data_IF_145854690743
#
_entry.id   IF_145854690743
#
_cell.length_a   1.000
_cell.length_b   1.000
_cell.length_c   1.000
_cell.angle_alpha   90.00
_cell.angle_beta   90.00
_cell.angle_gamma   90.00
#
_symmetry.space_group_name_H-M   'P 1'
#
loop_
_entity.id
_entity.type
_entity.pdbx_description
1 polymer ?
#
# COMPACT_ATOMS: atom_id res chain seq x y z
N UNK A 1 -27.64 55.55 -36.85
CA UNK A 1 -27.59 54.40 -35.71
C UNK A 1 -27.02 53.02 -36.05
N UNK A 2 -25.31 53.02 -35.81
CA UNK A 2 -25.22 51.34 -36.19
C UNK A 2 -25.07 50.40 -34.87
N UNK A 3 -25.69 49.47 -34.35
CA UNK A 3 -26.11 48.72 -33.45
C UNK A 3 -24.84 48.14 -33.79
N UNK A 4 -24.09 47.83 -32.73
CA UNK A 4 -22.70 46.66 -32.79
C UNK A 4 -23.11 46.17 -31.76
N UNK A 5 -23.41 44.46 -32.41
CA UNK A 5 -23.67 43.32 -30.83
C UNK A 5 -22.23 42.78 -30.67
N UNK A 6 -21.63 42.59 -29.30
CA UNK A 6 -20.72 42.80 -28.90
C UNK A 6 -21.31 41.27 -28.77
N UNK A 7 -20.69 39.66 -29.50
CA UNK A 7 -20.82 39.00 -28.85
C UNK A 7 -19.51 37.95 -28.28
N UNK A 8 -19.75 37.92 -27.18
CA UNK A 8 -18.97 37.43 -26.02
C UNK A 8 -18.58 35.95 -26.28
N UNK A 9 -17.64 35.43 -26.71
CA UNK A 9 -17.71 33.93 -26.92
C UNK A 9 -17.05 33.56 -25.62
N UNK A 10 -17.87 32.64 -24.96
CA UNK A 10 -17.06 32.43 -23.68
C UNK A 10 -16.45 30.85 -23.74
N UNK A 11 -15.19 31.24 -23.90
CA UNK A 11 -14.37 30.10 -24.31
C UNK A 11 -14.25 29.10 -22.54
N UNK A 12 -15.09 28.31 -22.62
CA UNK A 12 -15.37 27.26 -21.63
C UNK A 12 -13.60 26.33 -22.11
N UNK A 13 -12.81 26.96 -20.80
CA UNK A 13 -11.41 26.30 -20.89
C UNK A 13 -11.94 24.55 -19.79
N UNK A 14 -12.17 23.79 -20.53
CA UNK A 14 -12.44 22.35 -20.00
C UNK A 14 -10.75 22.11 -19.69
N UNK A 15 -10.08 22.07 -18.26
CA UNK A 15 -9.22 21.64 -17.70
C UNK A 15 -9.04 20.35 -17.79
N UNK A 16 -8.28 19.41 -18.28
CA UNK A 16 -8.33 18.13 -18.01
C UNK A 16 -8.34 17.76 -16.68
N UNK A 17 -9.07 17.13 -16.18
CA UNK A 17 -8.85 16.39 -14.76
C UNK A 17 -7.94 15.22 -14.58
N UNK A 18 -7.24 15.36 -14.51
CA UNK A 18 -5.97 14.51 -14.83
C UNK A 18 -6.58 13.13 -13.28
N UNK A 19 -7.45 12.12 -13.94
CA UNK A 19 -8.01 10.99 -13.02
C UNK A 19 -6.48 10.32 -12.60
N UNK A 20 -6.44 10.29 -11.25
CA UNK A 20 -5.62 10.05 -10.43
C UNK A 20 -5.70 8.27 -10.71
N UNK A 21 -4.48 7.73 -11.02
CA UNK A 21 -4.94 6.22 -11.21
C UNK A 21 -5.11 5.62 -10.10
N UNK A 22 -6.21 4.81 -9.89
CA UNK A 22 -6.44 4.39 -8.28
C UNK A 22 -6.44 3.06 -8.48
N UNK A 23 -5.60 2.10 -7.87
CA UNK A 23 -5.55 1.00 -8.13
C UNK A 23 -7.12 -0.26 -7.56
N UNK A 24 -7.97 0.39 -7.47
CA UNK A 24 -9.54 0.34 -7.24
C UNK A 24 -10.18 -0.22 -8.18
N UNK A 25 -9.50 1.11 -9.29
CA UNK A 25 -10.08 0.88 -11.39
C UNK A 25 -9.62 -0.06 -11.35
N UNK A 26 -8.05 -0.83 -11.08
CA UNK A 26 -7.69 -1.60 -11.94
C UNK A 26 -8.26 -2.66 -11.20
N UNK A 27 -8.28 -3.17 -10.00
CA UNK A 27 -9.13 -4.27 -8.94
C UNK A 27 -10.19 -3.85 -8.85
N UNK A 28 -11.45 -4.21 -8.91
CA UNK A 28 -12.18 -3.21 -8.54
C UNK A 28 -12.85 -4.88 -8.01
N UNK A 29 -12.77 -5.96 -7.81
CA UNK A 29 -13.28 -7.28 -7.00
C UNK A 29 -12.56 -7.06 -5.64
N UNK A 30 -11.79 -6.68 -5.54
CA UNK A 30 -11.01 -6.68 -4.20
C UNK A 30 -11.49 -6.09 -3.14
N UNK A 31 -12.19 -6.98 -2.07
CA UNK A 31 -12.88 -6.09 -0.90
C UNK A 31 -12.20 -5.97 0.36
N UNK A 32 -12.66 -5.13 1.50
CA UNK A 32 -11.49 -4.89 2.76
C UNK A 32 -11.92 -6.43 3.26
N UNK A 33 -10.58 -6.80 3.92
CA UNK A 33 -10.80 -7.93 4.87
C UNK A 33 -10.44 -7.08 6.18
N UNK A 34 -9.66 -6.55 6.52
CA UNK A 34 -9.12 -5.90 7.67
C UNK A 34 -8.53 -4.44 7.95
N UNK A 35 -8.91 -3.96 8.81
CA UNK A 35 -7.53 -2.76 9.35
C UNK A 35 -7.61 -2.63 10.49
N UNK A 36 -5.79 -2.33 10.93
CA UNK A 36 -5.51 -2.18 11.91
C UNK A 36 -4.95 -0.91 11.97
N UNK A 37 -3.64 -0.30 12.84
CA UNK A 37 -2.76 0.60 12.92
C UNK A 37 -1.67 0.43 13.51
N UNK A 38 -0.66 0.84 13.07
CA UNK A 38 0.57 0.62 13.49
C UNK A 38 0.99 1.72 14.29
N UNK A 39 1.44 1.20 15.40
CA UNK A 39 2.11 2.27 16.12
C UNK A 39 3.44 2.36 16.81
N UNK A 40 4.23 3.37 17.01
CA UNK A 40 5.77 3.12 17.30
C UNK A 40 5.57 4.29 18.67
N UNK A 41 6.01 4.12 19.75
CA UNK A 41 6.68 4.83 21.35
C UNK A 41 4.61 5.27 21.00
N UNK A 42 3.53 4.91 21.40
CA UNK A 42 2.26 5.26 21.70
C UNK A 42 2.05 5.98 20.24
N UNK A 43 2.24 6.09 19.04
CA UNK A 43 1.70 7.42 17.91
C UNK A 43 1.53 6.36 17.17
N UNK A 44 0.69 6.73 16.57
CA UNK A 44 -0.33 5.92 15.42
C UNK A 44 0.21 6.72 14.15
N UNK A 45 1.31 6.18 13.54
CA UNK A 45 2.14 5.99 12.20
C UNK A 45 0.78 6.14 10.91
N UNK A 46 0.28 4.89 10.64
CA UNK A 46 -0.66 4.46 9.32
C UNK A 46 -1.53 3.48 9.95
N UNK A 47 -2.88 4.13 9.55
CA UNK A 47 -3.72 2.31 9.05
C UNK A 47 -3.10 1.72 7.86
N UNK A 48 -3.30 0.83 8.33
CA UNK A 48 -2.98 -0.33 7.16
C UNK A 48 -4.52 -1.08 6.86
N UNK A 49 -5.11 -1.32 5.84
CA UNK A 49 -6.05 -1.77 4.91
C UNK A 49 -5.78 -3.26 4.36
N UNK A 50 -5.98 -4.62 4.36
CA UNK A 50 -5.93 -5.62 3.53
C UNK A 50 -7.05 -5.79 2.88
N UNK A 51 -6.78 -5.42 1.73
CA UNK A 51 -7.69 -5.81 0.40
C UNK A 51 -8.08 -7.28 -0.21
N UNK A 52 -8.61 -8.23 -0.30
CA UNK A 52 -8.46 -9.07 -1.23
C UNK A 52 -10.09 -9.89 -1.98
N UNK A 53 -9.56 -10.57 -2.90
CA UNK A 53 -11.45 -11.43 -3.32
C UNK A 53 -11.68 -12.52 -2.28
N UNK A 54 -12.63 -12.37 -1.72
CA UNK A 54 -13.46 -13.46 -1.40
C UNK A 54 -12.67 -13.49 0.45
N UNK A 55 -12.02 -12.65 0.98
CA UNK A 55 -12.01 -12.67 1.90
C UNK A 55 -10.23 -13.21 2.75
N UNK A 56 -9.39 -14.20 2.13
CA UNK A 56 -8.63 -14.68 1.85
C UNK A 56 -7.52 -14.39 0.68
N UNK A 57 -6.47 -13.73 1.11
CA UNK A 57 -5.18 -13.32 0.54
C UNK A 57 -4.67 -13.93 -0.01
N UNK A 58 -4.64 -15.14 0.78
CA UNK A 58 -3.84 -16.77 0.46
C UNK A 58 -4.03 -17.03 -0.79
N UNK A 59 -5.47 -17.15 -1.13
CA UNK A 59 -6.26 -17.82 -2.40
C UNK A 59 -6.53 -16.62 -3.35
N UNK A 60 -6.31 -15.33 -3.25
CA UNK A 60 -6.57 -14.51 -3.86
C UNK A 60 -5.60 -14.20 -5.47
N UNK A 61 -6.30 -14.24 -6.20
CA UNK A 61 -4.89 -13.77 -7.23
C UNK A 61 -4.11 -12.76 -7.46
N UNK A 62 -4.67 -11.19 -6.68
CA UNK A 62 -4.48 -10.01 -6.13
C UNK A 62 -4.85 -9.94 -4.57
N UNK A 63 -3.89 -9.22 -3.90
CA UNK A 63 -3.70 -8.38 -2.54
C UNK A 63 -3.59 -7.33 -2.73
N UNK A 64 -4.06 -5.90 -1.99
CA UNK A 64 -3.67 -4.93 -1.87
C UNK A 64 -3.56 -4.49 -0.09
N UNK A 65 -2.04 -4.37 0.01
CA UNK A 65 -2.00 -3.25 0.99
C UNK A 65 -2.39 -1.65 1.07
N UNK A 66 -3.51 -1.41 1.76
CA UNK A 66 -3.46 0.23 1.73
C UNK A 66 -3.29 0.88 3.04
N UNK A 67 -2.05 1.70 2.92
CA UNK A 67 -2.02 2.91 3.95
C UNK A 67 -2.05 4.07 3.64
N UNK A 68 -2.70 4.45 4.90
CA UNK A 68 -3.40 5.91 4.91
C UNK A 68 -2.41 6.82 6.40
N UNK A 69 -1.54 7.27 6.21
CA UNK A 69 -0.33 8.12 6.72
C UNK A 69 -1.14 8.95 7.82
N UNK A 70 -0.72 8.73 8.90
CA UNK A 70 -0.79 9.84 10.12
C UNK A 70 0.17 10.75 10.64
N UNK A 71 0.86 10.04 10.30
CA UNK A 71 2.17 11.49 10.52
C UNK A 71 3.54 11.40 9.10
N UNK A 72 3.69 12.56 8.63
CA UNK A 72 4.59 12.21 8.10
C UNK A 72 5.93 11.39 8.34
N UNK A 73 6.16 10.83 7.72
CA UNK A 73 7.33 9.87 6.89
C UNK A 73 8.10 10.25 5.90
N UNK A 74 9.58 10.07 5.94
CA UNK A 74 10.35 10.19 5.05
C UNK A 74 10.28 8.65 4.36
N UNK A 75 10.75 9.00 2.92
CA UNK A 75 11.28 7.80 1.84
C UNK A 75 12.33 6.82 2.64
N UNK A 76 13.35 7.75 3.06
CA UNK A 76 14.45 7.55 3.37
C UNK A 76 14.09 6.15 4.87
N UNK A 77 13.08 6.73 5.89
CA UNK A 77 12.85 6.29 7.24
C UNK A 77 11.97 4.53 6.88
N UNK A 78 11.12 5.07 5.69
CA UNK A 78 10.46 3.52 5.24
C UNK A 78 10.76 2.37 4.61
N UNK A 79 12.03 2.91 3.61
CA UNK A 79 13.14 2.23 3.57
C UNK A 79 13.58 1.46 4.17
N UNK A 80 14.28 2.29 5.05
CA UNK A 80 14.97 1.51 6.01
C UNK A 80 14.55 0.88 7.18
N UNK A 81 13.14 1.19 7.66
CA UNK A 81 12.19 0.36 8.40
C UNK A 81 12.28 -1.16 7.60
N UNK A 82 11.47 -1.62 6.05
CA UNK A 82 11.25 -2.34 5.71
C UNK A 82 12.29 -3.07 5.12
N UNK A 83 13.84 -2.71 5.04
CA UNK A 83 15.41 -3.47 4.83
C UNK A 83 15.80 -4.19 6.16
N UNK A 84 15.17 -3.18 7.46
CA UNK A 84 15.05 -4.01 8.85
C UNK A 84 14.81 -5.30 8.76
N UNK A 85 13.22 -5.09 9.03
CA UNK A 85 12.12 -6.77 8.88
C UNK A 85 12.54 -7.13 7.93
N UNK A 86 12.79 -6.92 6.46
CA UNK A 86 13.18 -8.20 5.59
C UNK A 86 14.79 -9.06 6.29
N UNK A 87 15.80 -7.81 6.46
CA UNK A 87 17.17 -8.55 7.10
C UNK A 87 16.82 -9.52 8.12
N UNK A 88 15.49 -9.24 8.77
CA UNK A 88 15.41 -10.77 9.74
C UNK A 88 14.67 -11.92 9.02
N UNK A 89 14.34 -11.93 7.81
CA UNK A 89 13.63 -13.09 7.01
C UNK A 89 15.24 -14.30 6.92
N UNK A 90 14.99 -15.54 7.23
CA UNK A 90 15.76 -16.72 7.32
C UNK A 90 16.05 -17.14 5.60
N UNK A 91 17.50 -16.77 5.32
CA UNK A 91 17.93 -17.33 3.76
C UNK A 91 17.59 -16.29 3.06
N UNK A 92 17.77 -15.28 3.50
CA UNK A 92 17.90 -13.64 2.95
C UNK A 92 19.27 -13.49 3.15
N UNK A 93 20.57 -13.31 1.79
CA UNK A 93 21.88 -12.47 1.71
C UNK A 93 21.92 -11.40 1.67
N UNK A 94 23.16 -10.46 1.85
CA UNK A 94 23.15 -9.10 1.55
C UNK A 94 22.94 -8.62 0.36
N UNK A 95 23.10 -9.85 -0.54
CA UNK A 95 23.16 -9.07 -2.26
C UNK A 95 21.57 -9.30 -2.66
N UNK A 96 21.05 -9.95 -2.31
CA UNK A 96 19.50 -9.63 -1.73
C UNK A 96 18.85 -8.33 -1.53
N UNK A 97 19.09 -8.34 -0.24
CA UNK A 97 18.39 -6.78 0.57
C UNK A 97 18.89 -5.30 -0.47
N UNK A 98 20.08 -5.76 -0.90
CA UNK A 98 20.36 -4.65 -1.80
C UNK A 98 19.57 -4.81 -3.14
N UNK A 99 19.38 -5.64 -3.57
CA UNK A 99 18.64 -5.49 -4.57
C UNK A 99 17.30 -4.90 -4.57
N UNK A 100 16.44 -5.78 -2.67
CA UNK A 100 15.16 -4.81 -2.51
C UNK A 100 15.27 -3.92 -1.99
N UNK A 101 16.49 -3.27 -1.08
CA UNK A 101 16.23 -1.82 -1.12
C UNK A 101 15.91 -1.22 -2.43
N UNK A 102 16.93 -1.36 -3.92
CA UNK A 102 16.65 -0.23 -5.13
C UNK A 102 15.58 -0.62 -5.77
N UNK A 103 14.60 -1.76 -5.76
CA UNK A 103 12.70 -1.68 -5.77
C UNK A 103 12.42 -0.32 -5.06
N UNK A 104 12.17 -0.82 -3.56
CA UNK A 104 12.26 0.30 -2.66
C UNK A 104 12.45 1.31 -2.80
N UNK A 105 13.57 1.66 -2.72
CA UNK A 105 14.27 3.08 -3.53
C UNK A 105 13.57 4.18 -4.97
N UNK A 106 13.00 3.01 -5.96
CA UNK A 106 11.75 3.18 -7.18
C UNK A 106 10.62 3.44 -6.76
N UNK A 107 10.50 2.43 -5.83
CA UNK A 107 8.65 2.41 -5.28
C UNK A 107 7.60 3.02 -4.79
N UNK A 108 8.80 3.66 -3.53
CA UNK A 108 8.46 4.37 -2.09
C UNK A 108 8.70 5.98 -2.66
N UNK A 109 7.66 6.38 -2.07
CA UNK A 109 8.11 7.89 -1.79
C UNK A 109 7.85 8.68 -0.44
N UNK A 110 8.35 9.54 0.10
CA UNK A 110 7.96 10.60 0.66
C UNK A 110 6.41 10.62 1.09
N UNK A 111 6.10 10.25 2.43
CA UNK A 111 4.50 10.35 2.49
C UNK A 111 4.50 11.62 3.61
N UNK A 112 3.34 12.35 3.49
CA UNK A 112 2.74 13.48 4.49
C UNK A 112 1.91 12.78 4.78
N UNK A 113 1.46 13.57 6.30
CA UNK A 113 0.14 13.05 6.82
C UNK A 113 -1.34 12.93 6.42
N UNK A 114 -1.69 12.48 6.04
CA UNK A 114 -2.97 12.40 5.40
C UNK A 114 -3.25 11.81 4.11
N UNK A 115 -1.85 11.45 3.66
CA UNK A 115 -1.81 11.11 2.51
C UNK A 115 -2.03 9.14 2.23
N UNK A 116 -2.32 8.74 1.10
CA UNK A 116 -2.35 7.24 1.01
C UNK A 116 -1.71 6.56 0.14
N UNK A 117 -0.38 5.50 0.30
CA UNK A 117 0.19 4.92 -0.89
C UNK A 117 -0.92 3.29 -0.56
N UNK A 118 -0.45 2.42 -1.03
CA UNK A 118 -0.90 1.68 -2.08
C UNK A 118 0.16 0.30 -2.26
N UNK A 119 0.07 -0.84 -2.34
CA UNK A 119 1.03 -1.84 -2.86
C UNK A 119 -0.05 -3.09 -2.89
N UNK A 120 -0.02 -3.33 -4.49
CA UNK A 120 -0.68 -4.26 -5.27
C UNK A 120 0.41 -5.89 -5.01
N UNK A 121 0.04 -6.74 -4.74
CA UNK A 121 0.67 -7.95 -4.86
C UNK A 121 -0.04 -9.28 -6.05
N UNK A 122 0.83 -10.19 -6.65
CA UNK A 122 0.28 -11.01 -7.12
C UNK A 122 0.46 -12.46 -6.70
N UNK A 123 -0.02 -13.28 -7.31
CA UNK A 123 0.61 -14.70 -6.92
C UNK A 123 1.99 -15.03 -7.87
N UNK A 124 1.74 -14.44 -8.62
CA UNK A 124 2.73 -14.65 -10.18
C UNK A 124 4.41 -13.90 -9.22
N UNK A 125 4.63 -12.95 -8.08
CA UNK A 125 5.61 -12.50 -7.67
C UNK A 125 4.98 -10.94 -8.40
N UNK A 126 4.37 -10.44 -9.29
CA UNK A 126 4.20 -9.07 -9.84
C UNK A 126 4.02 -8.48 -8.34
N UNK A 127 4.04 -7.09 -8.39
CA UNK A 127 4.35 -6.04 -7.48
C UNK A 127 3.88 -4.44 -7.51
N UNK A 128 3.10 -4.24 -7.58
CA UNK A 128 3.06 -2.55 -8.18
C UNK A 128 2.68 -1.33 -6.45
N UNK A 129 3.79 -0.72 -7.05
CA UNK A 129 3.64 0.64 -5.57
C UNK A 129 2.82 1.74 -6.13
N UNK A 130 1.57 2.22 -5.87
CA UNK A 130 0.56 3.18 -6.03
C UNK A 130 1.08 4.44 -5.31
N UNK A 131 0.76 5.34 -5.60
CA UNK A 131 0.99 6.38 -4.58
C UNK A 131 0.57 7.99 -5.53
N UNK A 132 0.19 8.58 -4.73
CA UNK A 132 -0.31 9.91 -5.46
C UNK A 132 0.42 10.99 -6.36
N UNK A 133 0.06 11.48 -6.97
CA UNK A 133 0.23 12.05 -8.48
C UNK A 133 1.41 11.72 -9.44
N UNK A 134 1.49 9.91 -9.38
CA UNK A 134 2.70 9.27 -10.61
C UNK A 134 1.24 8.46 -10.60
N UNK A 135 2.33 7.48 -11.80
CA UNK A 135 1.72 6.48 -12.38
C UNK A 135 2.66 4.63 -11.40
N UNK A 136 1.80 3.98 -11.28
CA UNK A 136 2.22 2.90 -10.66
C UNK A 136 3.59 2.33 -11.10
N UNK A 137 4.35 1.79 -10.10
CA UNK A 137 5.81 1.24 -10.47
C UNK A 137 5.59 -0.14 -10.32
N UNK A 138 5.83 -0.91 -11.18
CA UNK A 138 5.66 -2.67 -10.72
C UNK A 138 7.36 -2.96 -11.02
N UNK A 139 7.73 -4.63 -10.23
CA UNK A 139 8.40 -5.33 -10.34
C UNK A 139 7.89 -6.57 -10.03
N UNK A 140 9.08 -7.46 -10.80
CA UNK A 140 8.49 -8.80 -11.04
C UNK A 140 9.65 -9.81 -10.16
N UNK A 141 9.13 -9.97 -8.86
CA UNK A 141 10.45 -10.57 -8.32
C UNK A 141 9.27 -11.20 -6.65
N UNK A 142 9.42 -12.69 -6.99
CA UNK A 142 8.55 -13.40 -6.21
C UNK A 142 8.91 -13.76 -4.75
N UNK A 143 10.36 -13.40 -4.97
CA UNK A 143 10.81 -13.78 -3.58
C UNK A 143 10.81 -12.85 -2.75
N UNK A 144 10.76 -11.11 -3.40
CA UNK A 144 10.56 -10.30 -2.82
C UNK A 144 9.13 -9.59 -2.79
N UNK A 145 8.29 -9.82 -3.47
CA UNK A 145 7.09 -9.92 -2.98
C UNK A 145 6.44 -10.24 -1.72
N UNK A 146 6.46 -12.34 -1.93
CA UNK A 146 6.04 -12.97 -0.48
C UNK A 146 7.05 -12.43 0.84
N UNK A 147 8.23 -12.26 0.80
CA UNK A 147 8.73 -11.28 2.05
C UNK A 147 8.35 -10.39 2.28
N UNK A 148 8.14 -9.00 1.29
CA UNK A 148 7.50 -7.86 1.73
C UNK A 148 6.41 -7.72 2.35
N UNK A 149 5.62 -8.62 1.89
CA UNK A 149 3.77 -8.67 2.00
C UNK A 149 4.36 -9.51 3.79
N UNK A 150 4.87 -10.26 3.82
CA UNK A 150 5.50 -10.65 5.05
C UNK A 150 5.66 -10.11 6.48
N UNK A 151 6.01 -8.51 6.07
CA UNK A 151 6.28 -8.04 6.97
C UNK A 151 5.14 -7.64 7.84
N UNK A 152 4.25 -8.17 7.23
CA UNK A 152 2.74 -7.28 7.60
C UNK A 152 1.59 -8.73 7.54
N UNK A 153 1.74 -9.43 7.21
CA UNK A 153 0.63 -11.16 7.21
C UNK A 153 1.70 -11.89 7.28
N UNK A 154 2.93 -12.07 7.52
CA UNK A 154 3.38 -13.30 8.12
C UNK A 154 3.26 -13.87 9.51
N UNK A 155 3.42 -14.58 9.63
CA UNK A 155 3.08 -15.39 11.11
C UNK A 155 4.47 -15.07 11.79
N UNK A 156 5.54 -14.46 11.13
CA UNK A 156 6.71 -14.05 12.50
C UNK A 156 6.87 -12.36 12.58
N UNK A 157 5.84 -11.45 11.75
CA UNK A 157 5.66 -10.55 12.08
C UNK A 157 5.90 -9.83 13.14
N UNK A 158 6.78 -8.88 13.37
CA UNK A 158 7.05 -7.76 14.11
C UNK A 158 6.01 -7.37 15.17
N UNK A 159 4.75 -7.33 14.18
CA UNK A 159 3.31 -6.31 14.61
C UNK A 159 2.00 -7.86 14.41
N UNK A 160 2.52 -8.64 15.61
CA UNK A 160 1.23 -9.23 15.61
C UNK A 160 -0.38 -8.92 15.49
N UNK A 161 -0.63 -7.89 16.74
CA UNK A 161 -1.79 -7.23 16.44
C UNK A 161 -2.17 -6.88 15.19
N UNK A 162 -1.59 -6.08 14.99
CA UNK A 162 -1.96 -5.45 13.28
C UNK A 162 -2.08 -6.54 12.63
N UNK A 163 -1.31 -7.65 12.41
CA UNK A 163 -2.01 -8.90 11.39
C UNK A 163 -2.79 -9.72 11.42
N UNK A 164 -3.70 -9.45 12.97
CA UNK A 164 -4.85 -10.34 13.33
C UNK A 164 -5.62 -9.29 13.01
N UNK A 165 -5.93 -7.97 13.28
CA UNK A 165 -6.56 -7.03 12.54
C UNK A 165 -6.74 -6.70 11.15
N UNK A 166 -5.77 -7.25 10.84
CA UNK A 166 -5.54 -6.90 8.74
C UNK A 166 -6.30 -8.82 8.32
N UNK A 167 -6.32 -9.78 9.17
CA UNK A 167 -7.05 -10.70 8.81
C UNK A 167 -8.05 -11.18 9.07
N UNK A 168 -8.97 -9.87 9.84
CA UNK A 168 -10.35 -9.67 10.07
C UNK A 168 -10.64 -10.54 11.68
N UNK A 169 -9.63 -10.92 12.31
CA UNK A 169 -9.96 -11.77 13.42
C UNK A 169 -9.90 -11.26 14.39
N UNK A 170 -10.74 -11.07 14.97
CA UNK A 170 -11.09 -10.56 16.57
C UNK A 170 -10.49 -11.43 17.99
N UNK A 171 -9.52 -10.60 18.69
CA UNK A 171 -9.59 -11.34 19.90
C UNK A 171 -10.21 -11.93 20.60
N UNK A 172 -11.29 -11.04 20.51
CA UNK A 172 -12.29 -11.71 21.44
C UNK A 172 -13.01 -12.93 21.50
N UNK A 173 -13.35 -13.21 19.85
CA UNK A 173 -14.10 -14.70 19.42
C UNK A 173 -13.20 -15.71 20.18
N UNK A 174 -11.81 -15.75 20.11
CA UNK A 174 -11.23 -16.25 20.61
C UNK A 174 -11.21 -17.12 22.17
N UNK A 175 -11.51 -16.09 22.94
CA UNK A 175 -11.26 -16.26 24.30
C UNK A 175 -12.68 -17.06 24.78
N UNK A 176 -13.93 -17.12 23.42
CA UNK A 176 -14.91 -17.99 24.50
C UNK A 176 -14.73 -19.52 23.74
N UNK A 177 -13.83 -19.99 23.22
CA UNK A 177 -13.73 -21.66 22.62
C UNK A 177 -12.55 -22.10 23.71
N UNK A 178 -12.84 -21.76 24.77
CA UNK A 178 -11.78 -22.63 25.69
C UNK A 178 -12.31 -22.86 26.78
#
# INVERSE_FOLDING_TARGET
MKNIVFLIACLLFVLPVSAQADWKTRYPDLQEVGTGVLKVFFMDIYSLTLHSKEGDYQVSDHFVLEFNYKKSVSKKTIIDASIDELSKVPNVDSVELKAWKQILEKGISDMQAGEKASVVFSKSGNIEFWSKNREPISFQDLKFAKNFAAIWLGPKTSHPKLRLALLGINLQDNQQKN
#
